data_IF_788748048720
#
_entry.id   IF_788748048720
#
_cell.length_a   1.000
_cell.length_b   1.000
_cell.length_c   1.000
_cell.angle_alpha   90.00
_cell.angle_beta   90.00
_cell.angle_gamma   90.00
#
_symmetry.space_group_name_H-M   'P 1'
#
loop_
_entity.id
_entity.type
_entity.pdbx_description
1 polymer ?
#
# COMPACT_ATOMS: atom_id res chain seq x y z
N UNK A 1 -30.25 25.05 19.16
CA UNK A 1 -31.22 23.63 19.88
C UNK A 1 -31.38 24.39 20.95
N UNK A 2 -30.96 25.12 21.87
CA UNK A 2 -31.76 25.32 23.13
C UNK A 2 -33.33 25.25 23.34
N UNK A 3 -34.31 25.72 22.45
CA UNK A 3 -35.43 26.21 22.82
C UNK A 3 -36.27 24.47 22.50
N UNK A 4 -35.61 23.41 21.93
CA UNK A 4 -36.37 22.08 21.93
C UNK A 4 -36.58 20.81 22.75
N UNK A 5 -35.77 21.51 23.76
CA UNK A 5 -35.50 20.53 24.84
C UNK A 5 -35.55 21.51 26.36
N UNK A 6 -36.17 22.82 26.11
CA UNK A 6 -36.96 23.39 26.96
C UNK A 6 -38.34 22.77 27.87
N UNK A 7 -38.91 21.71 27.31
CA UNK A 7 -39.62 20.88 28.13
C UNK A 7 -40.33 19.45 28.63
N UNK A 8 -38.39 19.47 28.71
CA UNK A 8 -37.90 17.88 29.51
C UNK A 8 -37.55 18.03 30.73
N UNK A 9 -38.05 16.81 31.58
CA UNK A 9 -37.41 16.94 32.68
C UNK A 9 -35.68 17.23 32.30
N UNK A 10 -35.39 17.96 33.84
CA UNK A 10 -33.56 18.00 33.71
C UNK A 10 -32.97 16.83 33.36
N UNK A 11 -33.36 15.75 34.50
CA UNK A 11 -31.92 14.26 33.76
C UNK A 11 -32.41 14.31 32.35
N UNK A 12 -33.20 13.62 31.67
CA UNK A 12 -33.63 14.01 30.39
C UNK A 12 -33.03 14.73 29.07
N UNK A 13 -32.69 15.70 30.19
CA UNK A 13 -32.08 17.28 28.95
C UNK A 13 -30.73 16.77 29.16
N UNK A 14 -29.78 16.15 30.63
CA UNK A 14 -28.88 15.94 30.45
C UNK A 14 -28.24 14.43 29.40
N UNK A 15 -28.45 13.62 29.52
CA UNK A 15 -28.92 12.16 28.57
C UNK A 15 -28.82 12.88 27.15
N UNK A 16 -29.74 13.61 26.91
CA UNK A 16 -29.78 14.30 25.13
C UNK A 16 -28.59 14.39 25.07
N UNK A 17 -28.02 15.62 25.99
CA UNK A 17 -27.37 16.50 25.36
C UNK A 17 -25.99 15.31 25.38
N UNK A 18 -25.21 14.85 26.48
CA UNK A 18 -24.38 13.57 26.54
C UNK A 18 -24.69 12.81 25.00
N UNK A 19 -25.61 12.17 25.00
CA UNK A 19 -26.16 11.49 23.30
C UNK A 19 -25.95 11.88 22.24
N UNK A 20 -26.07 13.03 22.02
CA UNK A 20 -25.43 14.31 21.05
C UNK A 20 -24.11 14.74 20.85
N UNK A 21 -23.20 14.67 22.27
CA UNK A 21 -22.06 14.78 22.03
C UNK A 21 -21.41 13.90 21.97
N UNK A 22 -21.57 12.34 22.17
CA UNK A 22 -21.34 11.04 21.80
C UNK A 22 -21.08 10.87 20.29
N UNK A 23 -22.31 11.55 19.98
CA UNK A 23 -22.72 10.77 18.31
C UNK A 23 -22.03 12.09 17.34
N UNK A 24 -21.95 13.09 17.67
CA UNK A 24 -20.56 13.92 17.02
C UNK A 24 -19.25 13.57 17.39
N UNK A 25 -18.98 13.20 18.45
CA UNK A 25 -17.67 12.70 19.04
C UNK A 25 -17.32 11.32 17.82
N UNK A 26 -18.26 10.68 17.81
CA UNK A 26 -18.22 9.31 17.06
C UNK A 26 -18.03 9.78 15.26
N UNK A 27 -18.90 10.73 15.20
CA UNK A 27 -19.05 11.51 13.55
C UNK A 27 -17.55 11.41 13.35
N UNK A 28 -17.35 12.80 14.15
CA UNK A 28 -16.15 13.20 14.28
C UNK A 28 -14.64 11.82 13.94
N UNK A 29 -14.64 11.11 14.65
CA UNK A 29 -13.70 10.08 15.02
C UNK A 29 -13.96 9.01 13.43
N UNK A 30 -15.15 8.88 12.95
CA UNK A 30 -15.06 7.71 12.12
C UNK A 30 -14.84 8.55 10.50
N UNK A 31 -15.23 9.95 10.78
CA UNK A 31 -15.08 10.57 9.58
C UNK A 31 -13.07 11.10 9.28
N UNK A 32 -12.50 11.37 10.40
CA UNK A 32 -10.74 11.24 10.46
C UNK A 32 -10.47 10.14 10.54
N UNK A 33 -10.95 8.55 10.69
CA UNK A 33 -10.12 7.61 10.32
C UNK A 33 -10.46 7.02 8.90
N UNK A 34 -12.47 7.79 7.83
CA UNK A 34 -12.09 7.58 6.04
C UNK A 34 -11.43 7.75 6.15
N UNK A 35 -10.33 8.97 5.88
CA UNK A 35 -9.51 9.95 5.76
C UNK A 35 -8.26 9.46 6.00
N UNK A 36 -8.08 8.97 6.84
CA UNK A 36 -6.43 8.36 7.34
C UNK A 36 -6.05 7.35 6.53
N UNK A 37 -7.06 6.19 6.99
CA UNK A 37 -6.84 4.70 6.49
C UNK A 37 -7.72 3.83 5.52
N UNK A 38 -7.21 3.73 4.85
CA UNK A 38 -7.75 2.98 3.15
C UNK A 38 -8.30 1.31 3.14
N UNK A 39 -8.86 0.65 3.62
CA UNK A 39 -8.66 -1.14 3.63
C UNK A 39 -8.73 -1.11 1.67
N UNK A 40 -7.39 -2.38 2.13
CA UNK A 40 -7.64 -3.21 0.57
C UNK A 40 -7.27 -4.62 0.58
N UNK A 41 -8.03 -5.58 -0.68
CA UNK A 41 -7.49 -7.01 -0.79
C UNK A 41 -6.17 -7.29 -1.63
N UNK A 42 -5.63 -8.20 -1.31
CA UNK A 42 -4.76 -8.94 -2.06
C UNK A 42 -5.37 -9.67 -3.13
N UNK A 43 -5.18 -9.33 -4.19
CA UNK A 43 -5.82 -10.23 -5.39
C UNK A 43 -5.05 -11.28 -5.92
N UNK A 44 -3.58 -10.74 -5.78
CA UNK A 44 -2.51 -11.03 -7.13
C UNK A 44 -1.22 -11.78 -6.18
N UNK A 45 -0.56 -12.91 -6.60
CA UNK A 45 0.85 -13.12 -5.67
C UNK A 45 1.93 -12.40 -6.03
N UNK A 46 1.75 -11.24 -6.49
CA UNK A 46 2.94 -10.59 -7.01
C UNK A 46 3.60 -9.62 -5.19
N UNK A 47 3.15 -9.80 -4.33
CA UNK A 47 3.93 -9.56 -3.29
C UNK A 47 4.09 -10.31 -2.00
N UNK A 48 3.76 -11.96 -2.89
CA UNK A 48 4.49 -12.99 -1.73
C UNK A 48 5.68 -12.95 -1.65
N UNK A 49 6.06 -13.31 -0.49
CA UNK A 49 5.14 -13.96 0.92
C UNK A 49 4.90 -13.23 1.80
N UNK A 50 5.41 -11.46 1.44
CA UNK A 50 5.11 -10.51 2.18
C UNK A 50 3.37 -10.50 2.50
N UNK A 51 3.10 -10.36 1.13
CA UNK A 51 1.59 -10.17 1.30
C UNK A 51 0.89 -11.23 0.70
N UNK A 52 -0.23 -12.53 1.17
CA UNK A 52 -0.90 -13.30 0.46
C UNK A 52 -1.87 -13.26 -0.26
N UNK A 53 -2.52 -13.59 -1.28
CA UNK A 53 -3.31 -13.95 -1.96
C UNK A 53 -3.97 -15.35 -1.65
N UNK A 54 -5.23 -15.47 -2.24
CA UNK A 54 -6.38 -16.61 -2.21
C UNK A 54 -6.00 -17.72 -2.95
N UNK A 55 -5.64 -18.71 -3.21
CA UNK A 55 -5.98 -19.81 -4.17
C UNK A 55 -7.33 -20.17 -4.46
N UNK A 56 -7.79 -20.22 -5.76
CA UNK A 56 -7.17 -20.52 -6.45
C UNK A 56 -6.50 -20.02 -7.47
N UNK A 57 -6.54 -18.42 -7.04
CA UNK A 57 -5.73 -17.58 -8.36
C UNK A 57 -4.28 -17.61 -8.35
N UNK A 58 -3.61 -17.47 -9.92
CA UNK A 58 -2.20 -17.99 -9.99
C UNK A 58 -1.03 -17.63 -9.12
N UNK A 59 -0.18 -18.73 -8.57
CA UNK A 59 0.81 -18.05 -7.84
C UNK A 59 0.78 -17.57 -6.35
N UNK A 60 -1.06 -18.21 -6.05
CA UNK A 60 -0.93 -17.45 -4.60
C UNK A 60 -1.09 -18.99 -3.44
N UNK A 61 -0.91 -19.03 -2.61
CA UNK A 61 -0.32 -20.48 -1.71
C UNK A 61 -1.35 -20.15 -0.30
N UNK A 62 -1.62 -18.86 0.05
CA UNK A 62 -2.91 -19.27 1.36
C UNK A 62 -4.59 -19.49 0.75
N UNK A 63 -5.21 -20.06 1.96
CA UNK A 63 -6.54 -19.90 1.84
C UNK A 63 -7.55 -18.76 1.56
N UNK A 64 -6.67 -17.56 2.09
CA UNK A 64 -7.35 -16.48 1.89
C UNK A 64 -6.72 -15.28 1.68
N UNK A 65 -7.07 -14.53 1.11
CA UNK A 65 -6.38 -12.99 0.91
C UNK A 65 -6.03 -12.27 1.94
N UNK A 66 -5.18 -11.91 2.07
CA UNK A 66 -4.82 -10.79 2.83
C UNK A 66 -5.63 -9.38 2.53
N UNK A 67 -6.30 -8.78 3.44
CA UNK A 67 -6.89 -7.72 4.10
C UNK A 67 -6.01 -6.61 4.77
N UNK A 68 -5.55 -5.05 4.23
CA UNK A 68 -4.43 -4.29 4.55
C UNK A 68 -4.73 -3.28 4.34
N UNK A 69 -4.57 -2.34 5.47
CA UNK A 69 -4.54 -0.80 5.65
C UNK A 69 -3.62 0.03 4.95
N UNK A 70 -3.78 1.29 4.10
CA UNK A 70 -2.82 2.11 4.21
C UNK A 70 -3.25 3.55 4.64
N UNK A 71 -2.22 4.11 5.12
CA UNK A 71 -2.03 5.38 5.56
C UNK A 71 -2.28 6.01 4.28
N UNK A 72 -3.15 7.34 4.01
CA UNK A 72 -3.38 7.88 3.32
C UNK A 72 -2.52 8.93 3.28
N UNK A 73 -2.51 9.52 5.10
CA UNK A 73 -1.99 11.13 5.54
C UNK A 73 -0.38 10.99 5.53
N UNK A 74 0.17 10.16 5.68
CA UNK A 74 1.66 10.14 6.10
C UNK A 74 2.46 10.69 5.10
N UNK A 75 1.93 10.78 3.86
CA UNK A 75 2.77 11.27 2.94
C UNK A 75 2.82 12.78 2.89
N UNK A 76 1.99 13.52 3.15
CA UNK A 76 1.74 14.88 3.81
C UNK A 76 3.07 15.52 4.24
N UNK A 77 3.40 14.60 5.52
CA UNK A 77 4.51 14.83 6.62
C UNK A 77 5.46 14.41 6.60
N UNK A 78 5.88 13.31 5.58
CA UNK A 78 7.10 12.73 5.13
C UNK A 78 7.55 12.48 3.72
N UNK A 79 8.68 12.39 3.32
CA UNK A 79 8.49 11.53 1.59
C UNK A 79 8.52 10.22 2.08
N UNK A 80 8.01 9.11 1.29
CA UNK A 80 8.03 7.79 1.00
C UNK A 80 9.33 7.48 0.73
N UNK A 81 9.49 5.91 1.56
CA UNK A 81 11.17 5.44 2.01
C UNK A 81 11.10 4.43 1.66
N UNK A 82 12.47 3.95 0.73
CA UNK A 82 12.89 2.76 0.30
C UNK A 82 12.42 1.07 1.61
N UNK A 83 11.74 0.17 0.48
CA UNK A 83 11.65 -0.67 1.11
C UNK A 83 9.90 -0.97 1.88
N UNK A 84 9.35 0.38 1.96
CA UNK A 84 8.00 0.50 2.20
C UNK A 84 7.01 0.00 1.09
N UNK A 85 5.93 -0.96 1.17
CA UNK A 85 4.94 -1.49 0.77
C UNK A 85 3.85 -0.72 0.67
N UNK A 86 3.61 -0.25 -0.48
CA UNK A 86 2.87 0.78 -0.52
C UNK A 86 1.57 0.73 -1.83
N UNK A 87 0.76 1.41 -1.32
CA UNK A 87 -0.70 1.33 -2.30
C UNK A 87 -0.12 2.65 -3.35
N UNK A 88 -0.97 2.01 -4.42
CA UNK A 88 -0.49 3.25 -5.75
C UNK A 88 -1.72 3.18 -6.72
N UNK A 89 -1.88 4.15 -7.33
CA UNK A 89 -2.31 3.88 -8.76
C UNK A 89 -1.44 3.44 -10.14
N UNK A 90 -1.42 3.20 -10.52
CA UNK A 90 -1.13 2.59 -11.74
C UNK A 90 -0.57 3.93 -12.78
N UNK A 91 0.93 4.40 -12.98
CA UNK A 91 0.79 4.84 -14.30
C UNK A 91 0.07 4.93 -15.88
N UNK A 92 -0.09 5.61 -16.62
CA UNK A 92 -1.09 4.45 -18.16
C UNK A 92 -0.10 3.79 -18.59
N UNK A 93 1.08 3.99 -18.90
CA UNK A 93 1.86 2.82 -19.78
C UNK A 93 1.67 1.26 -18.58
N UNK A 94 0.65 1.28 -17.57
CA UNK A 94 0.68 -0.10 -16.93
C UNK A 94 -0.62 -1.26 -17.77
N UNK A 95 -1.07 -0.75 -17.87
CA UNK A 95 -2.01 -1.19 -19.25
C UNK A 95 -1.73 -1.63 -20.25
N UNK A 96 -0.47 -1.29 -20.67
CA UNK A 96 -0.17 -1.56 -22.10
C UNK A 96 1.20 -3.12 -22.11
N UNK A 97 1.80 -2.61 -20.64
CA UNK A 97 2.63 -3.24 -20.05
C UNK A 97 2.08 -4.99 -19.82
N UNK A 98 1.02 -5.18 -18.69
CA UNK A 98 0.41 -5.66 -17.88
C UNK A 98 -1.09 -6.37 -18.05
N UNK A 99 -1.57 -5.88 -19.32
CA UNK A 99 -2.92 -5.89 -19.67
C UNK A 99 -3.65 -5.41 -18.15
N UNK A 100 -3.32 -4.66 -17.54
CA UNK A 100 -4.37 -4.50 -16.29
C UNK A 100 -3.87 -3.19 -15.66
N UNK A 101 -4.61 -2.46 -15.27
CA UNK A 101 -4.61 -0.74 -14.87
C UNK A 101 -5.11 -0.47 -13.46
N UNK A 102 -5.06 0.40 -12.36
CA UNK A 102 -6.32 0.33 -11.55
C UNK A 102 -4.92 0.71 -9.98
N UNK A 103 -5.31 0.02 -8.87
CA UNK A 103 -4.99 0.16 -8.03
C UNK A 103 -3.76 -0.88 -7.83
N UNK A 104 -2.62 -0.75 -7.25
CA UNK A 104 -1.56 -1.83 -7.34
C UNK A 104 -1.01 -1.70 -5.95
N UNK A 105 -0.39 -2.98 -5.07
CA UNK A 105 1.16 -2.97 -4.51
C UNK A 105 2.08 -3.27 -4.56
N UNK A 106 3.23 -2.12 -4.27
CA UNK A 106 4.64 -2.84 -4.51
C UNK A 106 5.06 -2.03 -3.59
N UNK A 107 6.61 -2.70 -3.38
CA UNK A 107 7.62 -2.25 -2.41
C UNK A 107 8.41 -1.31 -3.28
N UNK A 108 8.68 0.19 -2.57
CA UNK A 108 9.88 0.92 -3.12
C UNK A 108 10.52 0.53 -2.77
N UNK A 109 11.93 0.52 -4.43
CA UNK A 109 12.93 0.00 -4.38
C UNK A 109 14.32 1.15 -5.02
N UNK A 110 13.42 1.49 -5.79
CA UNK A 110 14.02 3.24 -5.87
C UNK A 110 13.93 4.19 -5.54
N UNK A 111 14.97 5.56 -5.11
CA UNK A 111 14.19 6.29 -4.62
C UNK A 111 14.33 8.07 -5.95
N UNK A 112 13.63 8.97 -5.66
CA UNK A 112 14.44 10.01 -6.49
C UNK A 112 15.78 10.65 -6.62
N UNK A 113 15.95 10.54 -7.97
CA UNK A 113 17.57 10.97 -8.43
C UNK A 113 18.47 9.66 -8.41
N UNK A 114 17.72 8.09 -7.75
CA UNK A 114 18.92 6.54 -8.31
C UNK A 114 18.68 6.16 -9.18
N UNK A 115 20.10 5.37 -9.91
CA UNK A 115 19.83 4.87 -10.79
C UNK A 115 19.92 3.27 -10.26
N UNK A 116 18.69 2.59 -11.34
CA UNK A 116 18.50 1.17 -10.53
C UNK A 116 18.91 -0.10 -11.66
N UNK A 117 19.59 -0.74 -11.73
CA UNK A 117 19.86 -1.81 -12.84
C UNK A 117 19.78 -3.22 -12.12
N UNK A 118 19.79 -4.65 -12.77
CA UNK A 118 19.59 -5.44 -12.56
C UNK A 118 20.36 -6.47 -12.74
N UNK A 119 21.05 -7.52 -12.20
CA UNK A 119 22.00 -8.62 -13.24
C UNK A 119 21.12 -9.88 -12.27
N UNK A 120 21.26 -10.63 -13.44
CA UNK A 120 20.55 -12.23 -12.98
C UNK A 120 19.71 -12.24 -11.87
N UNK A 121 18.81 -11.40 -11.61
CA UNK A 121 17.72 -11.10 -10.49
C UNK A 121 18.67 -10.50 -9.64
N UNK A 122 19.58 -9.89 -9.25
CA UNK A 122 20.36 -8.75 -8.18
C UNK A 122 19.53 -7.58 -8.59
N UNK A 123 19.25 -6.94 -7.89
CA UNK A 123 18.90 -5.65 -7.96
C UNK A 123 20.15 -4.82 -7.31
N UNK A 124 20.90 -3.56 -7.97
CA UNK A 124 21.21 -2.70 -7.30
C UNK A 124 21.06 -0.79 -7.72
N UNK A 125 21.15 -0.45 -6.60
CA UNK A 125 20.85 0.61 -6.66
C UNK A 125 22.63 1.82 -6.35
N UNK A 126 22.26 3.19 -7.61
CA UNK A 126 23.22 3.47 -7.57
C UNK A 126 25.07 2.55 -7.06
N UNK A 127 24.68 1.82 -8.48
CA UNK A 127 26.21 0.53 -8.18
C UNK A 127 26.06 -0.28 -7.21
N UNK A 128 25.78 0.05 -5.86
CA UNK A 128 25.65 -1.10 -4.71
C UNK A 128 24.18 -1.97 -4.56
N UNK A 129 24.49 -3.34 -4.52
CA UNK A 129 23.65 -4.61 -4.49
C UNK A 129 22.65 -4.29 -3.51
N UNK A 130 21.42 -4.55 -3.67
CA UNK A 130 20.50 -4.22 -2.19
C UNK A 130 20.56 -5.47 -1.91
N UNK A 131 19.83 -5.27 -0.45
CA UNK A 131 20.05 -6.86 0.94
C UNK A 131 18.65 -6.32 0.59
N UNK A 132 17.63 -7.90 0.12
CA UNK A 132 16.73 -8.13 -0.21
C UNK A 132 15.87 -9.41 0.69
N UNK A 133 15.98 -9.65 2.11
CA UNK A 133 15.69 -10.65 2.34
C UNK A 133 14.28 -10.92 2.60
N UNK A 134 13.02 -10.07 2.05
CA UNK A 134 12.20 -10.38 1.55
C UNK A 134 11.49 -11.08 0.43
N UNK A 135 12.59 -11.34 -0.37
CA UNK A 135 12.72 -12.28 -1.67
C UNK A 135 13.03 -13.28 -1.56
N UNK A 136 12.45 -14.30 -1.50
CA UNK A 136 12.52 -15.65 -1.64
C UNK A 136 13.52 -16.35 -2.60
N UNK A 137 14.58 -17.28 -2.45
CA UNK A 137 14.86 -17.33 -3.45
C UNK A 137 14.35 -18.24 -4.58
N UNK A 138 13.26 -19.00 -4.42
CA UNK A 138 12.45 -19.55 -5.65
C UNK A 138 11.44 -18.45 -6.02
N UNK A 139 11.09 -17.11 -5.65
CA UNK A 139 10.53 -16.02 -6.34
C UNK A 139 11.23 -15.16 -6.77
N UNK A 140 13.22 -15.40 -7.26
CA UNK A 140 13.49 -14.45 -7.61
C UNK A 140 13.74 -14.87 -9.19
N UNK A 141 13.83 -14.10 -9.57
CA UNK A 141 13.98 -13.98 -11.49
C UNK A 141 15.10 -13.99 -11.99
N UNK A 142 15.93 -13.93 -12.84
CA UNK A 142 17.31 -13.94 -13.87
C UNK A 142 17.00 -12.64 -14.78
N UNK A 143 16.74 -11.89 -14.57
CA UNK A 143 16.24 -10.39 -15.58
C UNK A 143 17.12 -9.55 -15.08
N UNK A 144 17.71 -9.14 -16.20
CA UNK A 144 18.93 -8.44 -16.58
C UNK A 144 18.60 -6.94 -17.05
N UNK A 145 18.86 -5.60 -16.64
CA UNK A 145 18.71 -4.34 -17.62
C UNK A 145 19.04 -3.33 -16.28
N UNK A 146 19.17 -2.50 -17.25
CA UNK A 146 19.04 -0.57 -16.60
C UNK A 146 18.63 -0.02 -16.99
N UNK A 147 17.76 0.95 -16.04
CA UNK A 147 16.46 1.60 -16.03
C UNK A 147 17.08 3.17 -15.80
N UNK A 148 16.47 3.76 -16.60
CA UNK A 148 16.94 5.65 -16.61
C UNK A 148 16.57 5.82 -14.89
N UNK A 149 17.93 6.56 -14.81
CA UNK A 149 17.54 7.72 -13.65
C UNK A 149 16.32 8.06 -13.29
N UNK A 150 15.82 7.59 -11.96
CA UNK A 150 14.88 7.84 -11.67
C UNK A 150 14.47 9.70 -11.29
N UNK A 151 13.27 10.00 -12.13
CA UNK A 151 13.16 11.37 -12.09
C UNK A 151 12.67 12.11 -10.70
N UNK A 152 12.66 13.10 -10.71
CA UNK A 152 12.37 14.22 -9.33
C UNK A 152 11.11 13.26 -8.95
N UNK A 153 10.39 13.12 -7.97
CA UNK A 153 9.11 12.65 -7.35
C UNK A 153 8.67 11.80 -8.10
N UNK A 154 9.39 11.25 -8.39
CA UNK A 154 9.15 9.19 -9.00
C UNK A 154 10.00 8.09 -8.02
N UNK A 155 9.66 6.91 -7.87
CA UNK A 155 9.83 5.84 -7.44
C UNK A 155 9.50 4.92 -8.39
N UNK A 156 10.54 3.78 -7.68
CA UNK A 156 10.89 2.70 -8.90
C UNK A 156 10.51 1.29 -8.21
N UNK A 157 8.94 0.75 -8.10
CA UNK A 157 8.03 -0.01 -7.49
C UNK A 157 8.78 -2.04 -7.50
N UNK A 158 8.85 -2.40 -7.15
CA UNK A 158 8.79 -4.37 -7.08
C UNK A 158 8.20 -4.59 -6.40
N UNK A 159 7.83 -6.30 -7.23
CA UNK A 159 7.22 -6.64 -6.40
C UNK A 159 8.14 -7.45 -5.48
N UNK A 160 7.27 -8.39 -4.08
CA UNK A 160 8.35 -9.33 -3.81
C UNK A 160 8.62 -10.70 -4.56
N UNK A 161 7.50 -11.09 -4.81
CA UNK A 161 7.48 -12.22 -5.86
C UNK A 161 8.03 -11.79 -7.67
N UNK A 162 9.41 -11.49 -7.49
CA UNK A 162 10.11 -11.17 -8.84
C UNK A 162 10.01 -11.93 -9.97
N UNK A 163 9.53 -12.61 -9.82
CA UNK A 163 9.35 -14.00 -11.17
C UNK A 163 7.98 -13.86 -11.14
N UNK A 164 6.81 -13.27 -10.43
CA UNK A 164 5.01 -13.16 -10.78
C UNK A 164 5.21 -11.68 -10.73
N UNK A 165 5.95 -10.66 -10.90
CA UNK A 165 5.00 -9.33 -10.75
C UNK A 165 5.61 -8.83 -12.09
N UNK A 166 4.34 -7.99 -12.45
CA UNK A 166 4.61 -6.46 -13.38
C UNK A 166 4.63 -5.68 -12.72
N UNK A 167 6.04 -5.06 -12.90
CA UNK A 167 6.30 -3.86 -12.14
C UNK A 167 7.16 -2.95 -12.94
N UNK A 168 7.71 -1.80 -11.90
CA UNK A 168 8.89 -1.08 -12.63
C UNK A 168 9.46 -1.39 -13.69
N UNK A 169 9.70 -2.61 -13.94
CA UNK A 169 10.88 -3.13 -14.34
C UNK A 169 9.95 -2.66 -16.11
N UNK A 170 8.69 -2.96 -16.31
CA UNK A 170 8.04 -3.05 -17.18
C UNK A 170 7.44 -2.08 -17.62
N UNK A 171 6.76 -1.04 -16.94
CA UNK A 171 6.33 0.10 -17.22
C UNK A 171 7.02 0.76 -16.61
N UNK A 172 8.09 1.56 -16.24
CA UNK A 172 9.06 2.41 -15.92
C UNK A 172 8.60 3.02 -14.39
N UNK A 173 9.00 4.13 -13.75
CA UNK A 173 8.54 5.00 -12.63
C UNK A 173 7.50 5.29 -12.51
N UNK A 174 7.10 5.23 -10.96
CA UNK A 174 5.55 5.93 -10.30
C UNK A 174 5.62 7.30 -10.03
N UNK A 175 4.22 8.35 -10.00
CA UNK A 175 5.01 9.29 -9.67
C UNK A 175 4.48 9.75 -8.52
N UNK A 176 5.04 10.59 -7.66
CA UNK A 176 4.48 10.35 -6.13
C UNK A 176 2.93 10.84 -5.72
N UNK A 177 2.28 11.64 -6.95
CA UNK A 177 1.11 11.88 -6.99
C UNK A 177 -0.21 10.64 -7.09
N UNK A 178 1.02 9.92 -7.49
CA UNK A 178 -0.25 8.17 -7.80
C UNK A 178 -0.05 7.25 -6.26
N UNK A 179 1.01 7.68 -5.48
CA UNK A 179 1.11 6.98 -4.53
C UNK A 179 -0.34 7.30 -3.52
N UNK A 180 -0.62 6.27 -2.79
CA UNK A 180 -2.21 6.35 -2.11
C UNK A 180 -1.27 6.48 -0.14
N UNK A 181 -0.42 5.51 -0.09
CA UNK A 181 0.09 5.30 1.13
C UNK A 181 0.50 4.07 1.35
N UNK A 182 1.31 3.91 2.70
CA UNK A 182 2.21 2.78 2.79
C UNK A 182 1.20 1.72 3.80
N UNK A 183 1.21 0.84 3.41
CA UNK A 183 0.74 -0.24 4.30
C UNK A 183 1.04 -0.41 5.23
N UNK A 184 0.62 -0.37 6.28
CA UNK A 184 0.52 -0.10 7.59
C UNK A 184 0.53 -1.34 8.99
N UNK A 185 -0.67 -2.48 7.88
CA UNK A 185 -1.38 -3.21 9.28
C UNK A 185 -1.92 -4.23 7.95
N UNK A 186 -1.68 -5.73 8.16
CA UNK A 186 -2.24 -6.93 7.78
C UNK A 186 -3.29 -7.09 8.63
N UNK A 187 -4.83 -6.57 8.73
CA UNK A 187 -5.77 -6.88 9.45
C UNK A 187 -6.65 -8.01 9.41
N UNK A 188 -6.27 -8.91 8.72
CA UNK A 188 -7.14 -10.01 8.13
C UNK A 188 -6.59 -11.27 6.96
N UNK A 189 -6.10 -12.34 7.48
CA UNK A 189 -6.87 -12.89 8.68
C UNK A 189 -6.59 -12.80 9.33
N UNK A 190 -7.09 -13.38 11.36
CA UNK A 190 -6.42 -12.86 12.28
C UNK A 190 -5.02 -13.49 12.28
N UNK A 191 -5.26 -14.71 12.14
CA UNK A 191 -3.60 -15.49 12.22
C UNK A 191 -2.92 -15.12 11.17
N UNK A 192 -2.55 -13.86 10.62
CA UNK A 192 -1.55 -13.34 10.25
C UNK A 192 -2.14 -11.47 10.06
N UNK A 193 -1.94 -10.90 11.36
CA UNK A 193 -2.27 -9.79 12.11
C UNK A 193 -1.00 -9.26 12.17
N UNK A 194 -0.43 -8.62 11.57
CA UNK A 194 1.14 -7.74 11.60
C UNK A 194 1.14 -6.43 10.81
N UNK A 195 2.62 -5.65 11.22
CA UNK A 195 2.72 -4.75 10.35
C UNK A 195 3.57 -5.09 9.42
N UNK A 196 3.49 -4.97 7.88
CA UNK A 196 4.78 -5.46 6.89
C UNK A 196 5.70 -4.55 6.91
#
# INVERSE_FOLDING_TARGET
MGRLLDGLPRPLQALVGWAVTIAIAIAVVLGLRAEIASPYRIPSSSMEPALHCARPAEGCRSGSSDRILANRFIYRFRAPQRGEIVVFKTPPRTSKACAEAGTFVKRIVGLPGEAVTAQDGVISVNGRRLIEPYVLASQRDSRSGTWPRIPAGHYFMLGDNRSNSCDSRDWGTVPRANLIGPVFLTYWPPDRLHTP
#
